data_IF_780459312896
#
_entry.id   IF_780459312896
#
_cell.length_a   1.000
_cell.length_b   1.000
_cell.length_c   1.000
_cell.angle_alpha   90.00
_cell.angle_beta   90.00
_cell.angle_gamma   90.00
#
_symmetry.space_group_name_H-M   'P 1'
#
loop_
_entity.id
_entity.type
_entity.pdbx_description
1 polymer ?
#
# COMPACT_ATOMS: atom_id res chain seq x y z
N UNK A 1 -9.43 -61.93 -35.03
CA UNK A 1 -8.56 -60.99 -34.88
C UNK A 1 -8.66 -60.32 -33.50
N UNK A 2 -7.46 -60.85 -32.78
CA UNK A 2 -7.32 -60.31 -31.52
C UNK A 2 -6.29 -58.90 -31.33
N UNK A 3 -6.70 -57.52 -31.47
CA UNK A 3 -6.31 -56.79 -30.99
C UNK A 3 -5.44 -56.60 -29.53
N UNK A 4 -4.41 -56.24 -29.39
CA UNK A 4 -3.89 -56.29 -28.07
C UNK A 4 -3.24 -55.18 -27.73
N UNK A 5 -3.91 -54.28 -27.10
CA UNK A 5 -3.62 -52.68 -26.09
C UNK A 5 -2.25 -53.27 -25.24
N UNK A 6 -1.64 -51.56 -24.77
CA UNK A 6 -1.47 -50.77 -25.17
C UNK A 6 -0.86 -49.57 -26.07
N UNK A 7 -1.43 -49.06 -26.84
CA UNK A 7 -0.78 -47.40 -27.57
C UNK A 7 -1.06 -46.45 -26.56
N UNK A 8 -0.47 -46.67 -25.79
CA UNK A 8 -0.75 -45.27 -24.90
C UNK A 8 0.42 -44.45 -25.49
N UNK A 9 -0.46 -43.06 -25.83
CA UNK A 9 0.02 -41.71 -26.42
C UNK A 9 0.10 -40.62 -25.00
N UNK A 10 1.80 -40.77 -24.67
CA UNK A 10 1.96 -40.12 -23.47
C UNK A 10 3.04 -39.21 -23.89
N UNK A 11 2.91 -37.68 -22.81
CA UNK A 11 4.01 -36.80 -23.12
C UNK A 11 3.73 -35.61 -22.50
N UNK A 12 4.54 -34.32 -22.70
CA UNK A 12 4.10 -33.07 -22.07
C UNK A 12 4.45 -32.21 -23.39
N UNK A 13 3.34 -31.33 -23.49
CA UNK A 13 3.03 -30.66 -24.70
C UNK A 13 4.08 -29.16 -24.10
N UNK A 14 4.87 -29.44 -25.24
CA UNK A 14 6.10 -27.96 -25.09
C UNK A 14 5.45 -27.05 -26.27
N UNK A 15 4.23 -26.88 -26.95
CA UNK A 15 3.83 -25.96 -27.75
C UNK A 15 2.28 -25.70 -28.08
N UNK A 16 1.81 -24.53 -28.13
CA UNK A 16 -0.11 -24.63 -28.20
C UNK A 16 -0.19 -24.66 -29.90
N UNK A 17 -1.57 -25.63 -29.78
CA UNK A 17 -2.06 -25.51 -30.81
C UNK A 17 -2.38 -26.75 -31.53
N UNK A 18 -3.34 -26.82 -32.84
CA UNK A 18 -4.00 -28.05 -32.76
C UNK A 18 -2.77 -29.28 -33.47
N UNK A 19 -2.80 -29.86 -33.26
CA UNK A 19 -1.92 -31.07 -33.52
C UNK A 19 -3.12 -32.21 -34.32
N UNK A 20 -2.99 -32.74 -35.85
CA UNK A 20 -3.58 -33.68 -36.20
C UNK A 20 -2.65 -35.06 -36.31
N UNK A 21 -3.62 -35.89 -35.65
CA UNK A 21 -3.00 -37.36 -35.12
C UNK A 21 -3.32 -38.58 -36.31
N UNK A 22 -2.59 -39.07 -36.65
CA UNK A 22 -2.40 -40.36 -37.88
C UNK A 22 -2.66 -41.61 -36.93
N UNK A 23 -3.31 -42.37 -36.99
CA UNK A 23 -3.23 -43.81 -36.57
C UNK A 23 -3.21 -44.71 -37.80
N UNK A 24 -2.74 -45.83 -37.79
CA UNK A 24 -2.66 -46.42 -38.73
C UNK A 24 -2.37 -47.72 -38.08
N UNK A 25 -3.44 -48.81 -38.90
CA UNK A 25 -3.54 -49.94 -38.14
C UNK A 25 -2.87 -50.79 -39.37
N UNK A 26 -2.33 -51.86 -39.13
CA UNK A 26 -1.62 -52.65 -40.14
C UNK A 26 -2.08 -54.12 -40.30
N UNK A 27 -2.40 -54.89 -41.24
CA UNK A 27 -2.19 -56.64 -40.45
C UNK A 27 -1.18 -56.95 -41.40
N UNK A 28 -1.03 -58.55 -41.09
CA UNK A 28 -0.18 -59.43 -41.25
C UNK A 28 0.85 -59.16 -42.46
N UNK A 29 -0.65 -58.87 -43.56
CA UNK A 29 -0.72 -59.10 -44.90
C UNK A 29 -0.17 -57.69 -45.78
N UNK A 30 0.12 -56.81 -44.60
CA UNK A 30 0.66 -55.36 -44.84
C UNK A 30 -0.85 -54.22 -45.76
N UNK A 31 -1.47 -55.25 -45.67
CA UNK A 31 -2.80 -53.99 -45.66
C UNK A 31 -2.95 -53.41 -44.46
N UNK A 32 -3.57 -52.00 -44.86
CA UNK A 32 -3.61 -51.24 -43.83
C UNK A 32 -4.71 -50.52 -43.80
N UNK A 33 -5.83 -49.43 -42.29
CA UNK A 33 -6.57 -48.64 -42.13
C UNK A 33 -5.68 -47.55 -41.68
N UNK A 34 -5.96 -46.14 -41.86
CA UNK A 34 -5.75 -45.08 -41.16
C UNK A 34 -6.96 -44.20 -40.57
N UNK A 35 -6.86 -43.56 -39.14
CA UNK A 35 -7.74 -42.66 -39.10
C UNK A 35 -7.28 -41.55 -38.37
N UNK A 36 -7.62 -40.24 -38.05
CA UNK A 36 -7.46 -38.93 -37.55
C UNK A 36 -8.07 -38.42 -36.86
N UNK A 37 -7.63 -37.85 -35.67
CA UNK A 37 -7.96 -37.06 -34.51
C UNK A 37 -7.33 -36.03 -34.66
N UNK A 38 -8.05 -34.63 -34.05
CA UNK A 38 -7.33 -33.64 -34.00
C UNK A 38 -6.88 -33.80 -31.99
N UNK A 39 -5.38 -33.29 -31.74
CA UNK A 39 -5.28 -32.71 -30.63
C UNK A 39 -5.42 -31.61 -30.66
N UNK A 40 -5.76 -30.55 -29.38
CA UNK A 40 -5.90 -29.45 -28.94
C UNK A 40 -5.19 -29.08 -27.73
N UNK A 41 -4.24 -28.19 -27.66
CA UNK A 41 -3.11 -27.86 -26.99
C UNK A 41 -3.49 -26.15 -27.00
N UNK A 42 -4.06 -26.60 -25.46
CA UNK A 42 -4.56 -24.87 -25.60
C UNK A 42 -3.35 -23.74 -24.95
N UNK A 43 -2.96 -23.36 -25.18
CA UNK A 43 -1.99 -22.06 -24.40
C UNK A 43 -2.03 -21.90 -23.15
N UNK A 44 -1.31 -22.68 -22.68
CA UNK A 44 -0.86 -22.28 -21.13
C UNK A 44 -0.92 -20.65 -20.80
N UNK A 45 -2.03 -20.00 -20.20
CA UNK A 45 -2.04 -18.67 -20.15
C UNK A 45 -0.53 -17.80 -20.26
N UNK A 46 -0.03 -17.39 -20.67
CA UNK A 46 1.58 -16.43 -20.45
C UNK A 46 0.82 -15.64 -19.86
N UNK A 47 1.37 -15.77 -18.49
CA UNK A 47 0.79 -14.51 -17.61
C UNK A 47 1.95 -13.48 -17.75
N UNK A 48 1.73 -12.69 -19.38
CA UNK A 48 2.87 -11.62 -19.53
C UNK A 48 2.46 -10.38 -18.22
N UNK A 49 1.90 -10.68 -17.17
CA UNK A 49 1.60 -9.84 -16.31
C UNK A 49 1.42 -10.35 -14.66
N UNK A 50 1.72 -11.81 -14.08
CA UNK A 50 2.27 -11.85 -12.93
C UNK A 50 3.73 -11.20 -12.68
N UNK A 51 2.89 -10.17 -11.76
CA UNK A 51 4.62 -9.75 -10.99
C UNK A 51 4.25 -9.11 -9.42
N UNK A 52 5.58 -9.39 -8.71
CA UNK A 52 5.81 -9.26 -7.21
C UNK A 52 5.53 -7.44 -7.67
N UNK A 53 4.44 -6.64 -7.42
CA UNK A 53 4.50 -5.52 -7.50
C UNK A 53 4.71 -4.32 -6.24
N UNK A 54 5.04 -4.48 -4.99
CA UNK A 54 5.33 -4.23 -3.90
C UNK A 54 5.06 -4.92 -2.47
N UNK A 55 5.61 -4.41 -1.64
CA UNK A 55 5.26 -5.33 -0.41
C UNK A 55 5.04 -4.12 0.87
N UNK A 56 3.58 -4.27 1.18
CA UNK A 56 3.04 -3.73 2.54
C UNK A 56 4.08 -4.15 3.94
N UNK A 57 4.96 -3.35 4.45
CA UNK A 57 5.69 -3.80 5.55
C UNK A 57 4.19 -4.05 7.14
N UNK A 58 4.08 -4.82 7.35
CA UNK A 58 2.70 -4.69 8.40
C UNK A 58 3.70 -4.16 10.32
N UNK A 59 5.30 -4.58 9.97
CA UNK A 59 5.35 -4.86 11.72
C UNK A 59 7.30 -4.61 11.58
N UNK A 60 7.63 -4.35 12.33
CA UNK A 60 9.53 -4.35 12.61
C UNK A 60 9.48 -3.93 13.94
N UNK A 61 9.98 -5.49 14.43
CA UNK A 61 10.04 -4.92 16.15
C UNK A 61 11.94 -5.63 16.22
N UNK A 62 12.39 -4.46 17.02
CA UNK A 62 13.68 -5.19 17.21
C UNK A 62 13.69 -5.69 18.45
N UNK A 63 14.36 -7.40 17.76
CA UNK A 63 14.61 -8.23 19.11
C UNK A 63 16.16 -8.26 19.89
N UNK A 64 17.04 -7.43 19.21
CA UNK A 64 18.49 -7.55 19.72
C UNK A 64 19.02 -6.21 18.58
N UNK A 65 19.98 -5.95 19.10
CA UNK A 65 21.13 -4.70 18.31
C UNK A 65 21.31 -5.14 16.97
N UNK A 66 21.29 -6.32 16.49
CA UNK A 66 21.60 -6.35 14.86
C UNK A 66 20.48 -7.29 14.06
N UNK A 67 19.21 -7.73 15.11
CA UNK A 67 18.25 -8.98 14.62
C UNK A 67 16.89 -7.99 14.87
N UNK A 68 15.86 -8.48 13.63
CA UNK A 68 14.52 -7.86 13.90
C UNK A 68 13.71 -9.19 13.55
N UNK A 69 12.72 -8.61 13.95
CA UNK A 69 11.40 -9.47 13.40
C UNK A 69 10.82 -8.84 12.50
N UNK A 70 10.29 -9.38 11.49
CA UNK A 70 9.53 -8.13 10.13
C UNK A 70 8.45 -9.44 9.99
N UNK A 71 7.06 -8.58 9.80
CA UNK A 71 5.92 -9.08 9.02
C UNK A 71 5.79 -8.08 7.96
N UNK A 72 5.19 -8.40 7.01
CA UNK A 72 4.69 -8.50 6.07
C UNK A 72 3.87 -8.96 4.74
N UNK A 73 3.29 -8.07 3.93
CA UNK A 73 2.48 -8.70 2.78
C UNK A 73 3.22 -8.43 1.66
N UNK A 74 3.69 -9.57 0.37
CA UNK A 74 3.90 -9.09 -1.13
C UNK A 74 2.46 -8.88 -1.67
N UNK A 75 2.55 -8.18 -2.83
CA UNK A 75 1.37 -7.34 -3.49
C UNK A 75 1.62 -8.21 -4.70
N UNK A 76 0.25 -8.78 -5.29
CA UNK A 76 0.84 -9.39 -6.90
C UNK A 76 -0.15 -8.77 -7.56
N UNK A 77 0.54 -8.18 -9.32
CA UNK A 77 -1.03 -8.17 -10.22
C UNK A 77 -0.42 -9.40 -11.07
N UNK A 78 -1.76 -9.34 -12.06
CA UNK A 78 -2.05 -10.56 -13.07
C UNK A 78 -1.49 -12.19 -12.62
N UNK A 79 -2.75 -11.99 -11.57
CA UNK A 79 -2.98 -13.17 -11.05
C UNK A 79 -3.78 -14.43 -11.90
N UNK A 80 -3.39 -14.79 -12.06
CA UNK A 80 -4.86 -16.48 -12.89
C UNK A 80 -5.73 -17.08 -12.10
N UNK A 81 -5.85 -16.77 -10.72
CA UNK A 81 -6.39 -17.74 -9.64
C UNK A 81 -6.31 -18.71 -8.83
N UNK A 82 -5.10 -19.38 -9.74
CA UNK A 82 -4.05 -20.67 -8.81
C UNK A 82 -3.24 -19.92 -7.90
N UNK A 83 -2.86 -20.89 -7.37
CA UNK A 83 -2.35 -20.98 -6.21
C UNK A 83 -0.84 -20.12 -6.13
N UNK A 84 -0.64 -19.28 -5.50
CA UNK A 84 0.86 -19.05 -5.33
C UNK A 84 1.64 -19.43 -4.28
N UNK A 85 2.71 -19.75 -5.19
CA UNK A 85 3.74 -20.37 -4.43
C UNK A 85 4.77 -19.21 -3.71
N UNK A 86 4.72 -18.98 -2.46
CA UNK A 86 5.70 -18.17 -2.44
C UNK A 86 7.11 -18.66 -1.66
N UNK A 87 8.11 -17.71 -1.82
CA UNK A 87 9.59 -18.05 -0.94
C UNK A 87 9.78 -16.67 -0.92
N UNK A 88 11.37 -16.99 0.37
CA UNK A 88 11.85 -15.92 0.01
C UNK A 88 13.98 -16.53 0.22
N UNK A 89 14.54 -16.07 -0.47
CA UNK A 89 15.75 -16.75 -0.55
C UNK A 89 16.68 -16.14 0.69
N UNK A 90 16.83 -17.90 0.66
CA UNK A 90 17.82 -17.89 1.95
C UNK A 90 16.74 -17.50 3.43
N UNK A 91 15.83 -17.51 3.10
CA UNK A 91 14.97 -17.40 4.47
C UNK A 91 14.08 -17.68 4.45
N UNK A 92 12.67 -18.48 3.50
CA UNK A 92 11.66 -18.97 3.52
C UNK A 92 11.66 -20.17 2.56
N UNK A 93 11.47 -21.24 2.24
CA UNK A 93 11.13 -22.15 1.29
C UNK A 93 9.26 -21.96 0.54
N UNK A 94 9.73 -22.47 -0.49
CA UNK A 94 8.26 -22.34 -1.22
C UNK A 94 6.94 -22.71 -0.22
N UNK A 95 6.14 -22.17 -0.37
CA UNK A 95 4.72 -22.11 0.39
C UNK A 95 4.16 -21.58 -0.53
N UNK A 96 2.71 -22.42 -0.21
CA UNK A 96 1.11 -22.04 -0.78
C UNK A 96 0.65 -21.06 0.20
N UNK A 97 0.94 -20.99 1.81
CA UNK A 97 -0.12 -20.08 2.84
C UNK A 97 -0.30 -18.55 2.31
N UNK A 98 -1.33 -18.09 2.88
CA UNK A 98 -1.22 -17.01 2.66
C UNK A 98 -0.78 -16.01 3.46
N UNK A 99 0.07 -14.95 3.40
CA UNK A 99 0.43 -13.92 4.45
C UNK A 99 -0.35 -13.31 5.41
N UNK A 100 0.08 -12.66 6.40
CA UNK A 100 1.11 -12.05 6.33
C UNK A 100 2.54 -13.18 6.75
N UNK A 101 3.67 -13.03 6.16
CA UNK A 101 4.75 -14.07 5.75
C UNK A 101 5.31 -13.02 7.41
N UNK A 102 6.63 -14.01 8.15
CA UNK A 102 7.21 -13.40 9.25
C UNK A 102 8.19 -14.12 9.44
N UNK A 103 9.13 -12.98 9.65
CA UNK A 103 10.80 -13.83 9.31
C UNK A 103 11.69 -12.92 10.60
N UNK A 104 12.65 -13.51 11.19
CA UNK A 104 13.48 -12.94 11.80
C UNK A 104 15.06 -12.91 11.34
N UNK A 105 15.09 -11.20 10.80
CA UNK A 105 16.25 -10.92 9.99
C UNK A 105 17.31 -10.44 10.56
N UNK A 106 18.66 -10.56 10.06
CA UNK A 106 19.39 -9.93 10.78
C UNK A 106 20.18 -8.69 9.86
N UNK A 107 20.58 -6.99 10.40
CA UNK A 107 19.87 -5.88 10.19
C UNK A 107 21.50 -5.82 9.11
N UNK A 108 22.64 -7.43 9.18
CA UNK A 108 23.65 -6.89 7.96
C UNK A 108 23.40 -7.16 6.07
N UNK A 109 22.10 -7.64 6.25
CA UNK A 109 21.69 -7.92 4.62
C UNK A 109 20.23 -6.69 5.06
N UNK A 110 20.17 -5.56 4.29
CA UNK A 110 19.47 -4.93 4.41
C UNK A 110 17.87 -5.39 3.46
N UNK A 111 18.09 -6.28 2.21
CA UNK A 111 17.47 -6.73 1.14
C UNK A 111 17.42 -7.61 0.72
N UNK A 112 15.88 -8.46 0.81
CA UNK A 112 15.53 -9.63 0.46
C UNK A 112 14.99 -10.46 -0.99
N UNK A 113 15.52 -11.04 -1.49
CA UNK A 113 14.60 -11.16 -3.00
C UNK A 113 13.91 -12.07 -2.80
N UNK A 114 12.47 -11.68 -2.68
CA UNK A 114 10.86 -12.73 -2.59
C UNK A 114 10.83 -12.90 -4.26
N UNK A 115 10.26 -14.53 -4.06
CA UNK A 115 9.68 -15.27 -5.20
C UNK A 115 8.40 -15.47 -5.38
N UNK A 116 7.89 -15.49 -5.94
CA UNK A 116 6.97 -15.83 -6.22
C UNK A 116 6.44 -16.92 -7.32
N UNK A 117 5.58 -17.81 -7.69
CA UNK A 117 5.20 -18.73 -8.66
C UNK A 117 3.67 -19.08 -8.74
N UNK A 118 3.19 -18.90 -10.39
CA UNK A 118 1.50 -18.71 -10.43
C UNK A 118 1.85 -20.01 -11.69
N UNK A 119 1.55 -21.30 -11.82
CA UNK A 119 1.58 -21.93 -12.41
C UNK A 119 2.90 -22.24 -12.94
N UNK A 120 3.09 -22.02 -14.31
CA UNK A 120 4.74 -21.41 -14.63
C UNK A 120 5.06 -20.44 -15.32
N UNK A 121 4.72 -19.22 -14.47
CA UNK A 121 4.93 -18.01 -14.36
C UNK A 121 5.56 -17.71 -13.06
N UNK A 122 6.42 -16.97 -13.50
CA UNK A 122 7.49 -16.68 -12.04
C UNK A 122 7.67 -15.24 -11.40
N UNK A 123 7.35 -14.91 -10.79
CA UNK A 123 7.92 -13.29 -10.33
C UNK A 123 9.16 -13.00 -9.40
N UNK A 124 10.04 -12.05 -9.23
CA UNK A 124 11.05 -11.84 -8.64
C UNK A 124 10.62 -9.99 -7.82
N UNK A 125 11.47 -9.82 -7.13
CA UNK A 125 11.27 -8.49 -6.27
C UNK A 125 12.00 -8.32 -5.04
N UNK A 126 13.37 -7.21 -5.59
CA UNK A 126 13.78 -7.13 -4.33
C UNK A 126 13.04 -6.22 -3.17
N UNK A 127 13.25 -6.65 -1.29
CA UNK A 127 12.56 -6.05 -1.15
C UNK A 127 13.14 -5.10 0.44
N UNK A 128 13.87 -3.98 0.26
CA UNK A 128 14.19 -3.45 1.07
C UNK A 128 13.91 -3.16 2.59
N UNK A 129 13.86 -4.27 3.14
CA UNK A 129 13.28 -4.52 4.63
C UNK A 129 13.52 -3.81 5.36
N UNK A 130 14.63 -3.57 5.31
CA UNK A 130 15.32 -2.58 6.74
C UNK A 130 15.34 -1.07 6.39
N UNK A 131 14.68 -0.97 5.12
CA UNK A 131 14.65 0.85 4.84
C UNK A 131 12.93 0.64 5.08
N UNK A 132 12.12 -0.19 5.42
CA UNK A 132 10.88 -0.15 5.19
C UNK A 132 10.95 -0.33 6.77
N UNK A 133 11.46 -1.21 7.90
CA UNK A 133 11.26 -0.85 8.62
C UNK A 133 11.59 0.17 9.36
N UNK A 134 12.48 1.16 9.14
CA UNK A 134 12.72 2.24 9.28
C UNK A 134 12.17 3.30 8.76
N UNK A 135 11.52 3.28 7.92
CA UNK A 135 10.48 4.16 7.16
C UNK A 135 9.53 4.79 8.51
N UNK A 136 9.25 5.75 9.13
CA UNK A 136 8.46 6.34 9.99
C UNK A 136 6.98 5.56 9.77
N UNK A 137 6.71 4.50 11.13
CA UNK A 137 5.05 3.72 10.92
C UNK A 137 3.96 4.21 11.04
N UNK A 138 4.25 5.27 10.55
CA UNK A 138 3.06 5.92 9.71
C UNK A 138 3.27 7.03 8.87
N UNK A 139 3.15 6.17 7.41
CA UNK A 139 2.71 7.00 6.25
C UNK A 139 1.47 7.49 7.20
N UNK A 140 1.48 8.38 7.94
CA UNK A 140 0.24 9.68 8.15
C UNK A 140 0.08 10.34 7.17
N UNK A 141 -0.74 10.97 6.80
CA UNK A 141 -0.75 12.28 5.77
C UNK A 141 0.30 13.28 5.85
N UNK A 142 0.86 13.16 4.95
CA UNK A 142 2.28 14.12 5.45
C UNK A 142 2.35 15.41 6.39
N UNK A 143 3.42 15.23 7.00
CA UNK A 143 3.24 16.20 8.04
C UNK A 143 2.74 17.45 7.96
N UNK A 144 1.70 18.14 8.75
CA UNK A 144 1.64 19.64 8.07
C UNK A 144 2.89 20.64 8.99
N UNK A 145 3.86 19.69 8.43
CA UNK A 145 5.39 20.74 9.20
C UNK A 145 5.89 21.69 8.86
N UNK A 146 5.55 22.41 7.72
CA UNK A 146 5.94 23.12 6.99
C UNK A 146 4.83 25.09 6.56
N UNK A 147 3.83 24.38 7.32
CA UNK A 147 2.25 25.06 6.95
C UNK A 147 1.78 25.44 8.52
N UNK A 148 1.03 26.55 8.32
CA UNK A 148 -0.12 27.52 9.37
C UNK A 148 -0.36 25.89 10.50
N UNK A 149 0.23 26.20 11.55
CA UNK A 149 -0.28 25.48 12.80
C UNK A 149 -0.37 26.64 13.73
N UNK A 150 -1.97 26.06 14.18
CA UNK A 150 -2.54 26.50 14.92
C UNK A 150 -3.24 26.04 16.16
N UNK A 151 -2.98 26.48 17.51
CA UNK A 151 -2.97 25.57 19.01
C UNK A 151 -3.76 27.22 19.76
N UNK A 152 -5.22 26.57 20.16
CA UNK A 152 -5.45 27.08 20.85
C UNK A 152 -5.16 27.19 22.72
N UNK A 153 -4.97 27.53 23.26
CA UNK A 153 -4.49 27.60 24.63
C UNK A 153 -5.60 26.79 26.05
N UNK A 154 -7.36 27.36 25.23
CA UNK A 154 -8.12 27.00 26.07
C UNK A 154 -9.40 27.09 25.31
N UNK A 155 -10.05 25.37 25.54
CA UNK A 155 -10.99 25.04 24.48
C UNK A 155 -11.74 23.99 25.40
N UNK A 156 -12.70 24.41 26.38
CA UNK A 156 -14.02 25.59 26.40
C UNK A 156 -13.36 26.81 27.05
N UNK A 157 -13.34 27.95 26.14
CA UNK A 157 -13.11 29.50 26.55
C UNK A 157 -13.17 29.92 27.58
N UNK A 158 -12.80 30.18 28.79
CA UNK A 158 -12.81 30.72 30.14
C UNK A 158 -12.66 31.86 29.90
N UNK A 159 -13.29 33.07 29.97
CA UNK A 159 -13.10 34.68 29.86
C UNK A 159 -13.48 35.08 29.09
N UNK A 160 -13.36 36.29 28.56
CA UNK A 160 -13.94 37.61 27.60
C UNK A 160 -12.74 37.09 26.57
N UNK A 161 -11.58 36.52 26.29
CA UNK A 161 -10.55 36.07 25.38
C UNK A 161 -10.18 35.02 24.65
N UNK A 162 -9.95 34.62 23.46
CA UNK A 162 -9.70 33.26 23.11
C UNK A 162 -7.52 33.72 23.07
N UNK A 163 -7.09 32.84 23.79
CA UNK A 163 -6.27 32.76 23.12
C UNK A 163 -5.44 32.09 22.30
N UNK A 164 -4.70 32.40 21.19
CA UNK A 164 -4.31 31.12 20.21
C UNK A 164 -2.46 31.31 20.00
N UNK A 165 -1.83 29.99 19.34
CA UNK A 165 -0.66 30.25 19.44
C UNK A 165 -0.41 29.59 17.66
N UNK A 166 0.02 30.38 17.37
CA UNK A 166 -0.09 30.15 15.46
C UNK A 166 1.59 30.17 15.15
N UNK A 167 2.14 28.69 14.59
CA UNK A 167 3.42 28.82 14.19
C UNK A 167 3.81 27.74 13.02
N UNK A 168 4.33 28.21 12.24
CA UNK A 168 5.09 27.39 10.65
C UNK A 168 5.04 28.88 9.74
N UNK A 169 4.34 29.77 10.21
CA UNK A 169 4.22 31.33 9.27
C UNK A 169 5.48 32.25 9.32
N UNK A 170 6.35 32.07 9.92
CA UNK A 170 7.21 33.19 10.61
C UNK A 170 7.43 33.80 9.03
N UNK A 171 6.69 35.09 9.11
CA UNK A 171 7.59 36.26 8.00
C UNK A 171 5.81 36.41 7.23
N UNK A 172 5.19 35.64 7.17
CA UNK A 172 4.04 36.10 6.59
C UNK A 172 3.01 37.00 6.99
N UNK A 173 1.95 37.75 6.10
CA UNK A 173 0.62 38.07 6.54
C UNK A 173 -0.10 37.20 7.54
N UNK A 174 -0.87 37.30 8.61
CA UNK A 174 -2.07 36.59 8.99
C UNK A 174 -3.17 37.27 9.25
N UNK A 175 -4.45 36.56 9.07
CA UNK A 175 -5.52 37.33 9.64
C UNK A 175 -6.27 36.03 10.91
N UNK A 176 -6.71 36.64 11.52
CA UNK A 176 -7.44 35.42 12.50
C UNK A 176 -8.94 36.53 12.59
N UNK A 177 -9.94 35.43 12.20
CA UNK A 177 -11.29 35.86 12.77
C UNK A 177 -12.43 35.01 13.43
N UNK A 178 -12.96 35.50 14.29
CA UNK A 178 -13.91 34.57 15.37
C UNK A 178 -14.74 34.95 14.63
N UNK A 179 -16.03 33.64 14.23
CA UNK A 179 -17.38 33.86 13.37
C UNK A 179 -18.31 32.72 13.88
N UNK A 180 -19.51 33.06 14.08
CA UNK A 180 -20.91 32.26 14.71
C UNK A 180 -20.99 31.28 13.44
N UNK A 181 -22.16 30.28 14.18
CA UNK A 181 -22.48 29.29 12.87
C UNK A 181 -23.31 29.76 12.27
N UNK A 182 -24.11 31.19 12.32
CA UNK A 182 -24.46 32.12 11.46
C UNK A 182 -23.94 32.63 10.18
N UNK A 183 -22.69 32.63 10.44
CA UNK A 183 -21.36 33.22 9.74
C UNK A 183 -21.16 34.40 9.82
N UNK A 184 -21.75 35.37 10.95
CA UNK A 184 -21.59 36.72 11.37
C UNK A 184 -20.13 36.80 12.11
N UNK A 185 -19.63 37.84 12.16
CA UNK A 185 -17.74 37.92 12.56
C UNK A 185 -17.66 38.81 13.72
N UNK A 186 -17.57 38.09 14.54
CA UNK A 186 -17.34 38.87 15.82
C UNK A 186 -16.11 39.27 16.64
N UNK A 187 -15.04 38.99 15.83
CA UNK A 187 -13.88 39.83 15.92
C UNK A 187 -12.68 39.37 14.77
N UNK A 188 -11.69 40.18 14.59
CA UNK A 188 -10.79 39.75 13.59
C UNK A 188 -9.69 40.43 14.06
N UNK A 189 -8.55 40.01 13.97
CA UNK A 189 -7.14 40.74 14.18
C UNK A 189 -6.28 40.27 13.24
N UNK A 190 -5.11 41.27 12.47
CA UNK A 190 -5.08 41.33 11.40
C UNK A 190 -2.93 40.95 12.22
N UNK A 191 -1.99 40.48 11.89
CA UNK A 191 -0.14 40.55 11.40
C UNK A 191 0.18 41.08 10.50
N UNK A 192 0.65 42.00 9.75
CA UNK A 192 1.16 41.76 8.77
C UNK A 192 2.57 40.92 8.44
N UNK A 193 3.09 40.62 9.62
CA UNK A 193 4.49 39.80 9.59
C UNK A 193 4.60 38.68 11.07
N UNK A 194 3.94 37.42 10.65
CA UNK A 194 4.06 37.08 12.19
C UNK A 194 5.85 36.24 12.32
N UNK A 195 5.40 35.76 13.57
CA UNK A 195 6.61 35.55 14.55
C UNK A 195 6.50 34.05 14.53
N UNK A 196 7.32 33.29 15.39
CA UNK A 196 7.50 32.08 15.89
C UNK A 196 8.02 31.78 17.45
N UNK A 197 6.93 31.18 18.23
CA UNK A 197 5.73 31.15 17.94
C UNK A 197 4.88 32.79 17.42
N UNK A 198 3.87 33.21 16.87
CA UNK A 198 2.76 34.53 17.31
C UNK A 198 1.56 34.02 18.16
N UNK A 199 1.54 35.07 18.94
CA UNK A 199 0.43 34.54 19.92
C UNK A 199 -0.65 35.74 19.81
N UNK A 200 -1.89 35.35 19.72
CA UNK A 200 -3.07 36.28 19.60
C UNK A 200 -3.84 36.34 20.40
N UNK A 201 -4.81 37.12 20.91
CA UNK A 201 -5.53 37.48 22.04
C UNK A 201 -6.66 37.61 21.35
N UNK A 202 -8.12 37.45 20.84
CA UNK A 202 -9.28 37.88 20.19
C UNK A 202 -10.60 38.18 21.08
N UNK A 203 -10.58 38.59 21.01
CA UNK A 203 -12.16 39.17 22.23
C UNK A 203 -13.11 38.43 22.05
N UNK A 204 -13.84 37.84 23.01
CA UNK A 204 -15.15 37.10 22.68
C UNK A 204 -16.50 37.77 23.73
N UNK A 205 -15.98 38.73 23.98
CA UNK A 205 -17.22 39.24 24.70
C UNK A 205 -18.77 39.06 25.07
N UNK A 206 -19.61 38.80 25.62
CA UNK A 206 -20.91 38.27 26.16
C UNK A 206 -21.45 37.18 25.28
N UNK A 207 -19.98 36.46 24.44
CA UNK A 207 -20.93 35.67 23.36
C UNK A 207 -21.05 33.96 24.25
N UNK A 208 -21.87 33.12 23.77
CA UNK A 208 -21.83 32.33 24.95
C UNK A 208 -22.65 30.63 23.64
N UNK A 209 -21.87 29.64 23.42
CA UNK A 209 -22.56 28.75 22.48
C UNK A 209 -20.99 28.04 21.90
N UNK A 210 -20.85 27.87 20.49
CA UNK A 210 -19.68 27.25 19.51
C UNK A 210 -19.80 28.36 18.62
N UNK A 211 -18.31 28.80 18.47
CA UNK A 211 -17.68 29.98 17.69
C UNK A 211 -16.87 29.11 16.85
N UNK A 212 -16.52 29.78 15.34
CA UNK A 212 -15.68 28.85 14.30
C UNK A 212 -14.35 29.89 14.68
N UNK A 213 -13.25 29.71 15.16
CA UNK A 213 -11.77 30.63 14.72
C UNK A 213 -11.41 30.06 13.58
N UNK A 214 -11.36 30.87 12.66
CA UNK A 214 -10.49 31.28 11.25
C UNK A 214 -9.44 31.57 10.71
N UNK A 215 -8.47 30.76 11.25
CA UNK A 215 -6.77 31.92 10.64
C UNK A 215 -6.72 31.35 9.33
N UNK A 216 -5.67 32.91 8.73
CA UNK A 216 -5.82 32.76 7.12
C UNK A 216 -4.57 33.28 7.22
N UNK A 217 -4.00 32.35 5.91
CA UNK A 217 -2.74 33.26 5.09
C UNK A 217 -2.84 33.72 3.69
N UNK A 218 -1.83 34.20 3.45
CA UNK A 218 -1.83 33.93 1.83
C UNK A 218 -2.13 32.68 0.83
N UNK A 219 -1.35 31.46 1.52
CA UNK A 219 -1.52 30.11 0.76
C UNK A 219 -2.23 29.50 1.59
N UNK A 220 -2.76 29.53 2.72
CA UNK A 220 -3.50 28.58 3.97
C UNK A 220 -4.80 29.40 4.53
N UNK A 221 -5.31 28.33 5.29
CA UNK A 221 -6.07 28.43 5.64
C UNK A 221 -6.93 27.37 6.68
N UNK A 222 -7.21 27.70 8.09
CA UNK A 222 -7.69 26.73 8.81
C UNK A 222 -8.43 27.43 9.80
N UNK A 223 -9.64 26.26 9.77
CA UNK A 223 -10.49 26.54 10.68
C UNK A 223 -10.86 25.86 12.14
N UNK A 224 -11.08 26.45 13.20
CA UNK A 224 -10.96 25.43 14.77
C UNK A 224 -12.18 26.01 15.49
N UNK A 225 -13.70 24.57 16.03
CA UNK A 225 -14.58 25.49 16.60
C UNK A 225 -13.74 25.27 18.18
N UNK A 226 -14.49 26.50 18.60
CA UNK A 226 -14.65 27.16 19.84
C UNK A 226 -15.54 26.78 20.66
N UNK A 227 -15.92 26.51 21.98
CA UNK A 227 -17.27 26.47 22.85
C UNK A 227 -16.55 27.81 23.83
N UNK A 228 -17.72 28.54 24.44
CA UNK A 228 -18.02 28.97 25.38
C UNK A 228 -18.73 28.84 26.20
N UNK A 229 -19.42 28.32 27.71
CA UNK A 229 -19.73 27.57 28.36
C UNK A 229 -20.56 28.78 29.03
#
# INVERSE_FOLDING_TARGET
MNFSPPAQIGGVPSVSGVSIVTVTATDPGGLFVSTTFSLSVLPANASSGFAITGVQTISCVTVSGGRRWVSFIPQYSGTDGSPVSFSVVNELLPTTASGPYSLTLYTDNPTLRLRAQQGGSQASYDYNWLGACSAPARQGIAEPGTGLQVRVLGNPVRGSHVEVEVRGVTGQSLSAQLIDLQGHRLGVERIERAGNPERLSLPIDGWVGVLLLEIRTATERQVIRLVQP
#
